data_IF_497409723837
#
_entry.id   IF_497409723837
#
_cell.length_a   1.000
_cell.length_b   1.000
_cell.length_c   1.000
_cell.angle_alpha   90.00
_cell.angle_beta   90.00
_cell.angle_gamma   90.00
#
_symmetry.space_group_name_H-M   'P 1'
#
loop_
_entity.id
_entity.type
_entity.pdbx_description
1 polymer ?
#
# COMPACT_ATOMS: atom_id res chain seq x y z
N UNK A 1 17.17 10.50 -11.11
CA UNK A 1 15.54 10.81 -10.30
C UNK A 1 15.80 9.78 -9.31
N UNK A 2 15.54 10.72 -8.15
CA UNK A 2 15.92 10.37 -6.49
C UNK A 2 14.86 9.04 -5.99
N UNK A 3 15.95 8.13 -5.19
CA UNK A 3 15.07 7.52 -4.42
C UNK A 3 14.30 7.88 -3.15
N UNK A 4 12.71 7.44 -2.95
CA UNK A 4 12.23 7.78 -2.48
C UNK A 4 12.37 7.45 -1.00
N UNK A 5 13.28 6.52 -0.39
CA UNK A 5 13.76 5.84 0.61
C UNK A 5 15.28 6.71 1.05
N UNK A 6 15.86 6.56 0.25
CA UNK A 6 17.31 7.05 0.69
C UNK A 6 17.71 8.26 0.07
N UNK A 7 17.21 8.97 -1.08
CA UNK A 7 17.57 10.64 -1.50
C UNK A 7 18.75 10.07 -2.25
N UNK A 8 19.33 8.66 -2.77
CA UNK A 8 20.27 8.36 -3.86
C UNK A 8 19.86 8.63 -4.95
N UNK A 9 20.55 9.52 -6.43
CA UNK A 9 20.48 9.19 -7.65
C UNK A 9 19.85 7.34 -7.94
N UNK A 10 18.85 7.32 -8.95
CA UNK A 10 18.53 6.27 -9.33
C UNK A 10 17.56 5.81 -10.74
N UNK A 11 17.53 4.92 -11.55
CA UNK A 11 16.81 4.71 -12.05
C UNK A 11 16.18 2.94 -12.26
N UNK A 12 16.51 2.55 -10.77
CA UNK A 12 16.10 1.29 -10.88
C UNK A 12 14.71 0.85 -11.03
N UNK A 13 13.90 1.05 -10.27
CA UNK A 13 12.55 0.92 -10.26
C UNK A 13 11.61 1.98 -10.38
N UNK A 14 11.20 2.70 -11.52
CA UNK A 14 10.34 3.65 -11.52
C UNK A 14 9.11 3.55 -11.42
N UNK A 15 8.34 4.72 -10.82
CA UNK A 15 6.81 4.30 -10.14
C UNK A 15 6.16 5.68 -9.95
N UNK A 16 5.24 6.35 -10.58
CA UNK A 16 4.78 7.02 -11.21
C UNK A 16 2.94 7.75 -9.83
N UNK A 17 2.81 8.50 -9.08
CA UNK A 17 1.57 8.98 -8.82
C UNK A 17 0.71 10.11 -9.28
N UNK A 18 -0.32 9.67 -9.98
CA UNK A 18 -1.48 10.27 -10.38
C UNK A 18 -2.09 11.16 -9.84
N UNK A 19 -2.56 12.58 -9.76
CA UNK A 19 -3.27 13.17 -9.10
C UNK A 19 -4.57 13.07 -9.54
N UNK A 20 -5.31 13.00 -8.79
CA UNK A 20 -7.06 12.91 -9.94
C UNK A 20 -8.04 13.59 -8.54
N UNK A 21 -8.23 14.67 -8.99
CA UNK A 21 -9.36 15.44 -8.24
C UNK A 21 -10.85 15.34 -8.48
N UNK A 22 -11.30 14.39 -7.54
CA UNK A 22 -12.80 14.02 -8.07
C UNK A 22 -13.60 15.14 -6.76
N UNK A 23 -14.99 15.56 -7.76
CA UNK A 23 -15.93 16.57 -6.91
C UNK A 23 -17.25 16.13 -7.34
N UNK A 24 -17.85 15.68 -6.15
CA UNK A 24 -19.41 15.31 -6.39
C UNK A 24 -20.38 16.29 -5.88
N UNK A 25 -20.77 16.85 -7.49
CA UNK A 25 -21.86 17.92 -7.36
C UNK A 25 -23.25 17.31 -7.21
N UNK A 26 -24.07 17.61 -6.09
CA UNK A 26 -25.52 17.37 -6.27
C UNK A 26 -26.25 18.72 -7.01
N UNK A 27 -26.56 17.82 -8.30
CA UNK A 27 -27.57 18.61 -8.98
C UNK A 27 -29.20 18.44 -9.03
N UNK A 28 -30.13 18.78 -9.46
CA UNK A 28 -31.25 18.63 -9.71
C UNK A 28 -31.84 17.47 -10.31
N UNK A 29 -30.71 16.78 -11.32
CA UNK A 29 -31.16 15.68 -11.50
C UNK A 29 -30.43 14.36 -10.76
N UNK A 30 -29.84 14.58 -10.03
CA UNK A 30 -28.98 13.70 -8.90
C UNK A 30 -27.61 13.48 -8.84
N UNK A 31 -26.84 12.85 -8.06
CA UNK A 31 -25.19 13.27 -7.56
C UNK A 31 -24.91 13.08 -9.39
N UNK A 32 -24.36 13.89 -9.11
CA UNK A 32 -23.10 14.04 -10.56
C UNK A 32 -21.22 14.10 -9.97
N UNK A 33 -21.03 12.68 -10.08
CA UNK A 33 -19.20 12.98 -10.20
C UNK A 33 -18.42 13.37 -11.21
N UNK A 34 -17.78 14.23 -10.74
CA UNK A 34 -17.03 14.93 -12.03
C UNK A 34 -15.83 14.98 -11.57
N UNK A 35 -14.72 13.99 -12.62
CA UNK A 35 -13.37 13.82 -12.18
C UNK A 35 -11.97 15.08 -13.10
N UNK A 36 -11.44 15.42 -12.60
CA UNK A 36 -9.88 16.16 -12.80
C UNK A 36 -8.75 15.30 -12.96
N UNK A 37 -8.11 15.34 -14.13
CA UNK A 37 -6.50 14.82 -13.90
C UNK A 37 -5.89 16.01 -13.01
N UNK A 38 -4.67 16.16 -12.66
CA UNK A 38 -3.89 16.80 -11.73
C UNK A 38 -2.63 16.58 -12.33
N UNK A 39 -1.70 16.68 -11.54
CA UNK A 39 -0.32 16.31 -11.42
C UNK A 39 0.14 15.45 -11.63
N UNK A 40 1.10 14.85 -12.31
CA UNK A 40 1.77 13.39 -12.54
C UNK A 40 3.34 13.82 -11.90
N UNK A 41 3.51 12.53 -10.75
CA UNK A 41 4.60 12.90 -10.49
C UNK A 41 5.80 11.38 -10.55
N UNK A 42 6.83 11.77 -10.65
CA UNK A 42 7.04 10.50 -10.76
C UNK A 42 8.31 10.14 -9.87
N UNK A 43 8.77 9.22 -9.57
CA UNK A 43 9.24 8.67 -8.27
C UNK A 43 10.32 7.08 -8.76
N UNK A 44 11.50 6.95 -7.97
CA UNK A 44 11.99 6.08 -8.13
C UNK A 44 12.42 5.40 -6.78
N UNK A 45 12.46 4.01 -6.37
CA UNK A 45 13.00 2.98 -5.26
C UNK A 45 14.51 1.92 -6.21
N UNK A 46 15.71 2.70 -5.37
CA UNK A 46 16.98 2.07 -5.27
C UNK A 46 17.01 0.56 -5.26
N UNK A 47 17.87 -0.37 -5.79
CA UNK A 47 17.77 -1.77 -5.85
C UNK A 47 18.12 -2.14 -4.14
N UNK A 48 19.13 -1.50 -3.75
CA UNK A 48 19.49 -1.33 -2.54
C UNK A 48 18.29 -1.35 -1.21
N UNK A 49 17.32 -0.50 -1.41
CA UNK A 49 16.40 -0.53 -0.63
C UNK A 49 15.42 -1.35 -0.80
N UNK A 50 15.14 -1.91 -2.14
CA UNK A 50 14.49 -3.04 -2.62
C UNK A 50 14.97 -4.33 -1.60
N UNK A 51 16.04 -4.49 -2.13
CA UNK A 51 16.76 -5.52 -1.16
C UNK A 51 16.36 -5.37 0.60
N UNK A 52 16.76 -4.62 0.80
CA UNK A 52 16.62 -4.42 2.52
C UNK A 52 15.39 -4.21 3.01
N UNK A 53 14.23 -4.16 2.01
CA UNK A 53 12.78 -4.64 2.24
C UNK A 53 12.71 -6.15 2.05
N UNK A 54 13.11 -6.50 1.08
CA UNK A 54 12.63 -8.36 0.31
C UNK A 54 13.54 -9.01 1.94
N UNK A 55 14.84 -8.66 2.24
CA UNK A 55 15.47 -9.12 3.70
C UNK A 55 14.72 -9.08 4.78
N UNK A 56 14.38 -8.06 4.66
CA UNK A 56 13.11 -7.97 6.25
C UNK A 56 11.52 -8.23 6.16
N UNK A 57 11.20 -9.02 4.65
CA UNK A 57 9.93 -9.34 4.95
C UNK A 57 10.42 -11.35 4.59
N UNK A 58 11.75 -11.27 3.99
CA UNK A 58 11.98 -13.26 4.27
C UNK A 58 12.41 -13.50 5.81
N UNK A 59 12.65 -12.45 6.30
CA UNK A 59 13.31 -12.69 8.19
C UNK A 59 12.10 -12.45 8.79
N UNK A 60 11.01 -12.92 9.06
CA UNK A 60 9.74 -12.94 9.89
C UNK A 60 10.36 -12.97 11.43
N UNK A 61 11.43 -13.42 11.84
CA UNK A 61 11.35 -13.80 13.65
C UNK A 61 11.20 -11.90 13.60
N UNK A 62 11.60 -10.87 13.92
CA UNK A 62 11.24 -9.42 13.96
C UNK A 62 10.35 -8.45 13.80
N UNK A 63 9.54 -9.38 12.16
CA UNK A 63 7.98 -8.70 12.37
C UNK A 63 7.16 -9.69 13.28
N UNK A 64 7.42 -10.90 13.54
CA UNK A 64 6.56 -11.32 14.44
C UNK A 64 6.83 -11.13 15.78
N UNK A 65 7.99 -10.52 16.21
CA UNK A 65 8.09 -10.25 17.98
C UNK A 65 7.72 -9.01 17.61
N UNK A 66 7.53 -8.03 16.96
CA UNK A 66 7.10 -7.15 16.78
C UNK A 66 5.60 -6.72 17.42
N UNK A 67 4.88 -8.02 15.96
CA UNK A 67 3.55 -7.60 15.65
C UNK A 67 2.74 -8.58 17.09
N UNK A 68 3.54 -9.81 17.66
CA UNK A 68 2.57 -10.80 18.36
C UNK A 68 2.88 -10.06 19.87
N UNK A 69 4.07 -9.17 19.98
CA UNK A 69 4.27 -8.55 21.07
C UNK A 69 2.89 -7.64 22.25
N UNK A 70 2.34 -7.03 21.51
CA UNK A 70 1.01 -6.43 21.81
C UNK A 70 -0.50 -7.41 22.43
N UNK A 71 -0.58 -8.49 21.73
CA UNK A 71 -1.65 -9.42 21.65
C UNK A 71 -1.03 -10.27 22.91
N UNK A 72 0.83 -10.59 23.06
CA UNK A 72 1.14 -11.71 24.02
C UNK A 72 0.60 -10.42 25.03
N UNK A 73 1.22 -9.64 25.72
CA UNK A 73 0.49 -8.73 26.85
C UNK A 73 -0.76 -8.76 27.29
N UNK A 74 -2.04 -8.53 25.86
CA UNK A 74 -3.26 -8.75 25.95
C UNK A 74 -3.74 -10.03 26.54
N UNK A 75 -3.43 -11.22 26.15
CA UNK A 75 -3.68 -12.27 26.43
C UNK A 75 -2.73 -12.59 27.97
N UNK A 76 -1.92 -12.08 28.41
CA UNK A 76 -1.57 -12.02 29.67
C UNK A 76 -2.06 -11.56 30.84
N UNK A 77 -2.66 -10.24 30.69
CA UNK A 77 -3.16 -9.55 31.13
C UNK A 77 -5.12 -10.23 31.30
N UNK A 78 -5.08 -10.69 30.41
CA UNK A 78 -6.84 -11.22 30.57
C UNK A 78 -6.08 -12.78 31.30
N UNK A 79 -5.65 -13.12 31.01
CA UNK A 79 -5.14 -14.54 31.92
C UNK A 79 -5.29 -14.66 33.20
N UNK A 80 -4.36 -13.60 33.58
CA UNK A 80 -4.14 -12.77 35.34
C UNK A 80 -5.64 -12.31 35.82
N UNK A 81 -6.33 -11.73 34.81
CA UNK A 81 -7.75 -10.97 35.14
C UNK A 81 -8.41 -12.50 35.60
N UNK A 82 -8.71 -13.07 34.18
CA UNK A 82 -9.55 -14.78 34.70
C UNK A 82 -9.01 -15.39 36.03
N UNK A 83 -8.16 -15.53 35.74
CA UNK A 83 -7.35 -16.46 37.10
C UNK A 83 -7.72 -15.67 38.89
N UNK A 84 -7.61 -14.03 38.86
CA UNK A 84 -7.86 -13.30 39.94
C UNK A 84 -9.08 -13.40 40.11
N UNK A 85 -9.91 -13.18 39.44
CA UNK A 85 -11.75 -13.48 39.12
C UNK A 85 -12.76 -14.68 39.24
N UNK A 86 -11.47 -15.89 39.57
CA UNK A 86 -12.61 -17.14 39.24
C UNK A 86 -13.12 -17.19 40.14
N UNK A 87 -13.17 -17.09 41.72
CA UNK A 87 -14.21 -16.99 42.57
C UNK A 87 -15.29 -15.73 42.57
N UNK A 88 -14.39 -15.03 41.80
CA UNK A 88 -15.57 -13.68 41.97
C UNK A 88 -16.42 -13.28 41.24
N UNK A 89 -16.66 -11.97 41.05
CA UNK A 89 -18.02 -11.36 39.71
C UNK A 89 -17.83 -11.95 38.78
N UNK A 90 -18.72 -12.64 38.11
CA UNK A 90 -19.13 -12.99 36.69
C UNK A 90 -18.51 -12.08 35.50
N UNK A 91 -18.59 -10.48 36.06
CA UNK A 91 -18.34 -9.56 34.76
C UNK A 91 -16.83 -9.67 34.31
N UNK A 92 -16.35 -9.59 35.50
CA UNK A 92 -14.48 -8.99 35.42
C UNK A 92 -14.04 -10.57 34.70
N UNK A 93 -15.25 -11.72 35.15
CA UNK A 93 -14.10 -12.84 34.34
C UNK A 93 -14.37 -12.91 33.10
N UNK A 94 -15.61 -12.78 32.76
CA UNK A 94 -16.27 -12.77 31.03
C UNK A 94 -15.37 -11.56 30.60
N UNK A 95 -14.63 -10.35 31.38
CA UNK A 95 -13.74 -9.69 30.17
C UNK A 95 -12.52 -9.48 30.34
N UNK A 96 -11.97 -11.34 31.39
CA UNK A 96 -10.82 -11.60 31.04
C UNK A 96 -10.89 -12.80 29.91
N UNK A 97 -11.60 -13.19 30.09
CA UNK A 97 -11.63 -14.16 29.08
C UNK A 97 -12.33 -13.74 27.44
N UNK A 98 -12.62 -12.83 27.59
CA UNK A 98 -12.29 -11.89 26.02
C UNK A 98 -11.67 -11.52 25.61
N UNK A 99 -10.75 -10.79 27.04
CA UNK A 99 -9.23 -10.17 26.67
C UNK A 99 -8.60 -11.70 26.06
N UNK A 100 -8.33 -12.35 26.57
CA UNK A 100 -7.83 -13.98 25.91
C UNK A 100 -8.27 -14.32 24.29
N UNK A 101 -9.38 -14.34 24.36
CA UNK A 101 -9.81 -14.97 22.88
C UNK A 101 -9.54 -13.80 21.75
N UNK A 102 -9.06 -12.56 22.58
CA UNK A 102 -9.00 -11.15 21.44
C UNK A 102 -7.71 -11.46 21.32
N UNK A 103 -6.66 -11.92 22.23
CA UNK A 103 -5.09 -12.28 22.46
C UNK A 103 -5.47 -13.17 21.56
N UNK A 104 -5.42 -14.28 21.20
CA UNK A 104 -5.37 -15.34 20.59
C UNK A 104 -5.40 -15.05 19.57
N UNK A 105 -6.67 -14.18 19.10
CA UNK A 105 -7.37 -14.24 17.51
C UNK A 105 -6.37 -13.09 16.72
N UNK A 106 -5.77 -12.28 17.62
CA UNK A 106 -4.68 -11.34 17.04
C UNK A 106 -3.57 -11.94 16.92
N UNK A 107 -2.88 -12.93 17.63
CA UNK A 107 -1.96 -13.61 17.43
C UNK A 107 -1.76 -14.70 15.84
N UNK A 108 -2.75 -15.45 15.86
CA UNK A 108 -2.65 -16.03 14.95
C UNK A 108 -3.17 -15.21 13.58
N UNK A 109 -3.97 -14.46 13.84
CA UNK A 109 -4.03 -13.23 12.56
C UNK A 109 -3.11 -12.61 12.02
N UNK A 110 -2.24 -12.44 13.24
CA UNK A 110 -0.45 -12.12 12.59
C UNK A 110 0.29 -12.81 12.50
N UNK A 111 -0.08 -14.14 12.77
CA UNK A 111 1.13 -15.10 12.22
C UNK A 111 0.30 -15.01 10.80
N UNK A 112 -0.53 -15.47 10.57
CA UNK A 112 -1.32 -15.89 9.06
C UNK A 112 -0.36 -14.83 8.20
N UNK A 113 -0.58 -13.76 8.47
CA UNK A 113 -0.36 -12.49 7.52
C UNK A 113 1.01 -12.52 7.43
N UNK A 114 1.84 -12.49 8.47
CA UNK A 114 3.70 -12.71 8.29
C UNK A 114 3.74 -13.43 7.41
N UNK A 115 3.46 -14.81 7.68
CA UNK A 115 3.66 -16.01 6.67
C UNK A 115 3.02 -15.86 5.41
N UNK A 116 1.88 -15.35 4.98
CA UNK A 116 0.92 -15.41 3.91
C UNK A 116 2.06 -14.49 3.15
N UNK A 117 2.55 -13.46 3.65
CA UNK A 117 3.39 -12.37 2.52
C UNK A 117 4.56 -12.99 2.45
N UNK A 118 5.00 -14.11 3.25
CA UNK A 118 6.52 -14.63 3.25
C UNK A 118 6.31 -15.73 1.93
N UNK A 119 5.30 -15.81 2.31
CA UNK A 119 5.23 -17.54 1.16
C UNK A 119 4.68 -16.71 -0.39
N UNK A 120 3.68 -15.58 -0.23
CA UNK A 120 4.30 -15.32 -1.37
C UNK A 120 5.07 -14.42 -2.24
N UNK A 121 6.18 -13.85 -1.65
CA UNK A 121 7.09 -13.44 -2.04
C UNK A 121 8.37 -14.92 -2.05
N UNK A 122 8.25 -15.59 -1.57
CA UNK A 122 8.78 -16.79 -1.83
C UNK A 122 8.76 -17.62 -3.33
N UNK A 123 7.45 -17.39 -3.82
CA UNK A 123 6.41 -18.06 -4.86
C UNK A 123 7.15 -17.34 -6.06
N UNK A 124 7.49 -16.04 -6.10
CA UNK A 124 8.71 -15.23 -7.59
C UNK A 124 9.49 -15.43 -7.65
N UNK A 125 10.23 -15.15 -8.55
CA UNK A 125 11.34 -15.38 -9.30
C UNK A 125 12.18 -14.07 -8.59
N UNK A 126 13.30 -14.36 -8.36
CA UNK A 126 14.31 -12.97 -7.60
C UNK A 126 14.30 -12.31 -7.80
N UNK A 127 14.05 -11.97 -9.38
CA UNK A 127 13.64 -10.08 -10.09
C UNK A 127 12.46 -9.89 -9.59
N UNK A 128 11.65 -10.84 -10.14
CA UNK A 128 9.72 -10.44 -9.45
C UNK A 128 10.00 -9.93 -7.86
N UNK A 129 10.72 -10.58 -6.91
CA UNK A 129 10.39 -10.57 -5.55
C UNK A 129 10.84 -9.24 -5.36
N UNK A 130 11.83 -8.74 -6.05
CA UNK A 130 13.18 -7.37 -6.01
C UNK A 130 11.98 -6.16 -6.56
N UNK A 131 11.17 -6.66 -7.49
CA UNK A 131 10.36 -5.37 -8.10
C UNK A 131 9.42 -5.38 -7.41
N UNK A 132 8.72 -6.66 -6.37
CA UNK A 132 7.60 -6.52 -5.94
C UNK A 132 7.48 -5.91 -4.56
N UNK A 133 9.08 -6.00 -3.86
CA UNK A 133 9.74 -5.21 -2.35
C UNK A 133 9.91 -4.05 -2.72
N UNK A 134 10.52 -3.39 -4.19
CA UNK A 134 10.28 -2.19 -4.19
C UNK A 134 8.89 -1.18 -4.46
N UNK A 135 8.08 -1.83 -5.06
CA UNK A 135 6.93 -1.32 -4.97
C UNK A 135 5.95 -1.34 -3.39
N UNK A 136 6.45 -2.92 -2.28
CA UNK A 136 5.90 -2.49 -1.26
C UNK A 136 7.18 -1.28 -0.66
N UNK A 137 7.72 -0.87 -1.23
CA UNK A 137 8.61 0.27 0.00
C UNK A 137 7.90 1.78 -0.86
N UNK A 138 7.58 1.87 -1.87
CA UNK A 138 6.99 3.11 -2.50
C UNK A 138 5.71 2.78 -1.89
N UNK A 139 5.30 2.02 -1.80
CA UNK A 139 3.29 2.35 -1.16
C UNK A 139 3.28 3.23 0.16
N UNK A 140 4.46 1.66 0.86
CA UNK A 140 4.86 2.87 2.27
C UNK A 140 4.57 4.12 2.42
N UNK A 141 5.69 4.93 1.19
CA UNK A 141 6.21 6.05 1.49
C UNK A 141 5.76 7.27 0.36
N UNK A 142 4.89 6.59 -0.62
CA UNK A 142 4.15 7.34 -1.36
C UNK A 142 3.42 8.18 -1.19
N UNK A 143 3.04 9.36 -1.85
CA UNK A 143 1.81 10.38 -1.17
C UNK A 143 0.40 9.55 -1.16
N UNK A 144 0.31 9.67 0.60
CA UNK A 144 -1.17 9.05 0.83
C UNK A 144 -2.34 9.33 0.48
N UNK A 145 -3.49 8.84 0.06
CA UNK A 145 -4.59 9.80 0.10
C UNK A 145 -5.05 10.35 1.11
N UNK A 146 -4.69 11.79 0.77
CA UNK A 146 -5.31 13.17 1.71
C UNK A 146 -6.93 13.74 1.03
N UNK A 147 -7.76 12.92 1.92
CA UNK A 147 -9.19 13.65 1.41
C UNK A 147 -9.16 14.95 2.02
N UNK A 148 -8.57 16.02 2.52
CA UNK A 148 -8.73 16.95 2.30
C UNK A 148 -8.72 17.88 1.05
N UNK A 149 -9.80 18.17 0.12
CA UNK A 149 -10.22 18.80 -0.81
C UNK A 149 -10.02 17.45 -2.29
N UNK A 150 -10.75 16.04 -1.79
CA UNK A 150 -10.97 15.13 -2.94
C UNK A 150 -10.31 15.28 -3.78
N UNK A 151 -8.73 15.79 -3.54
CA UNK A 151 -7.71 15.00 -4.17
C UNK A 151 -7.38 13.58 -4.04
N UNK A 152 -7.23 12.30 -5.05
CA UNK A 152 -7.09 11.19 -4.49
C UNK A 152 -5.56 11.06 -5.42
N UNK A 153 -4.24 10.51 -4.62
CA UNK A 153 -3.26 10.37 -5.38
C UNK A 153 -3.20 8.89 -5.44
N UNK A 154 -2.90 8.20 -6.29
CA UNK A 154 -3.20 7.01 -7.32
C UNK A 154 -1.43 6.58 -7.75
N UNK A 155 -1.41 5.32 -6.65
CA UNK A 155 0.11 4.74 -7.62
C UNK A 155 0.25 3.77 -8.32
N UNK A 156 0.84 4.14 -9.23
CA UNK A 156 1.37 3.40 -10.58
C UNK A 156 2.43 3.04 -10.65
N UNK A 157 2.69 1.53 -11.19
CA UNK A 157 3.67 0.85 -11.57
C UNK A 157 3.76 1.07 -12.89
N UNK A 158 5.33 0.72 -13.74
CA UNK A 158 5.41 0.75 -15.08
C UNK A 158 4.06 -0.45 -15.69
N UNK A 159 4.03 -1.52 -15.55
CA UNK A 159 3.50 -2.68 -15.33
C UNK A 159 2.54 -2.56 -15.95
N UNK A 160 1.45 -1.14 -15.03
CA UNK A 160 0.05 -0.59 -15.33
C UNK A 160 0.21 0.54 -16.23
N UNK A 161 1.28 0.92 -16.62
CA UNK A 161 1.74 2.01 -17.79
C UNK A 161 1.13 1.01 -19.05
N UNK A 162 1.24 -0.22 -19.40
CA UNK A 162 1.47 -1.23 -20.61
C UNK A 162 -0.41 -0.99 -20.19
N UNK A 163 -1.07 -1.10 -19.49
CA UNK A 163 -2.67 -1.64 -19.29
C UNK A 163 -3.41 -0.44 -20.18
N UNK A 164 -4.46 -1.37 -20.99
CA UNK A 164 -5.34 -0.51 -21.81
C UNK A 164 -6.27 0.63 -20.86
N UNK A 165 -6.39 0.93 -21.26
CA UNK A 165 -7.07 2.90 -20.27
C UNK A 165 -8.40 2.34 -19.62
N UNK A 166 -9.54 0.87 -20.08
CA UNK A 166 -10.15 0.33 -19.92
C UNK A 166 -9.81 -0.18 -18.18
N UNK A 167 -8.67 -1.10 -18.34
CA UNK A 167 -7.93 -1.42 -17.07
C UNK A 167 -7.52 -0.95 -15.83
N UNK A 168 -6.94 0.95 -16.35
CA UNK A 168 -7.11 1.81 -15.57
C UNK A 168 -7.99 2.05 -14.48
N UNK A 169 -9.22 2.34 -15.61
CA UNK A 169 -10.65 2.68 -15.21
C UNK A 169 -10.94 1.70 -13.57
N UNK A 170 -10.90 0.77 -14.13
CA UNK A 170 -11.51 -0.45 -13.52
C UNK A 170 -10.84 -0.63 -12.02
N UNK A 171 -9.16 -0.55 -12.44
CA UNK A 171 -8.35 -0.54 -10.75
C UNK A 171 -8.12 0.53 -10.24
N UNK A 172 -9.03 1.95 -10.54
CA UNK A 172 -8.80 3.22 -10.47
C UNK A 172 -10.08 3.88 -9.43
N UNK A 173 -10.87 3.38 -10.59
CA UNK A 173 -12.35 3.92 -10.27
C UNK A 173 -12.50 5.51 -10.80
N UNK A 174 -11.76 4.92 -12.07
CA UNK A 174 -11.66 6.64 -13.04
C UNK A 174 -12.63 6.79 -13.53
N UNK A 175 -13.14 7.97 -14.35
CA UNK A 175 -13.70 8.29 -15.13
C UNK A 175 -13.90 7.83 -16.54
N UNK A 176 -14.39 7.06 -17.59
CA UNK A 176 -13.77 6.80 -19.25
C UNK A 176 -12.88 7.48 -19.35
N UNK A 177 -13.10 8.98 -19.49
CA UNK A 177 -12.29 10.23 -19.91
C UNK A 177 -10.75 10.54 -19.62
N UNK A 178 -11.12 10.33 -17.93
CA UNK A 178 -9.91 10.54 -17.38
C UNK A 178 -9.10 9.20 -17.35
N UNK A 179 -9.35 8.16 -17.54
CA UNK A 179 -8.70 6.99 -18.07
C UNK A 179 -7.53 7.01 -19.29
N UNK A 180 -8.44 7.82 -20.18
CA UNK A 180 -8.12 7.68 -20.90
C UNK A 180 -6.76 8.65 -21.28
N UNK A 181 -6.83 10.12 -20.81
CA UNK A 181 -6.17 11.48 -20.26
C UNK A 181 -5.09 10.51 -19.68
N UNK A 182 -4.96 9.82 -18.26
CA UNK A 182 -4.05 9.42 -17.90
C UNK A 182 -3.12 8.58 -18.47
N UNK A 183 -3.57 7.56 -19.07
CA UNK A 183 -2.95 6.69 -20.13
C UNK A 183 -2.09 7.26 -21.28
N UNK A 184 -2.21 8.29 -22.00
CA UNK A 184 -1.97 8.79 -23.25
C UNK A 184 -0.90 10.07 -22.16
N UNK A 185 -1.16 10.19 -21.00
CA UNK A 185 -0.39 11.23 -20.47
C UNK A 185 1.19 10.35 -20.36
N UNK A 186 0.80 9.36 -19.42
CA UNK A 186 1.96 8.78 -18.97
C UNK A 186 2.32 7.87 -20.21
N UNK A 187 1.93 7.27 -21.15
CA UNK A 187 2.64 7.26 -22.10
C UNK A 187 3.54 7.92 -23.32
N UNK A 188 2.93 9.40 -23.04
CA UNK A 188 4.18 10.79 -23.33
C UNK A 188 4.78 11.09 -22.93
N UNK A 189 5.25 10.20 -21.58
CA UNK A 189 6.09 10.98 -21.04
C UNK A 189 7.27 9.45 -21.22
N UNK A 190 6.79 8.18 -21.30
CA UNK A 190 7.76 6.92 -21.75
C UNK A 190 8.31 7.89 -23.70
N UNK A 191 7.67 8.79 -24.30
CA UNK A 191 8.44 9.51 -25.46
C UNK A 191 9.53 10.00 -25.28
N UNK A 192 10.84 9.73 -25.23
CA UNK A 192 12.18 11.16 -25.22
C UNK A 192 11.79 11.55 -25.88
N UNK A 193 12.04 13.18 -25.48
CA UNK A 193 11.01 14.35 -25.95
C UNK A 193 12.24 14.11 -27.25
N UNK A 194 11.59 13.79 -28.73
CA UNK A 194 12.16 13.91 -29.97
C UNK A 194 12.66 15.31 -29.93
N UNK A 195 13.78 15.46 -30.12
CA UNK A 195 14.37 16.48 -30.82
C UNK A 195 14.28 16.81 -31.62
N UNK A 196 13.32 18.58 -31.66
CA UNK A 196 12.53 19.47 -32.36
C UNK A 196 13.99 19.93 -33.30
N UNK A 197 13.85 19.29 -34.64
CA UNK A 197 14.39 20.09 -35.23
C UNK A 197 14.74 21.39 -35.24
N UNK A 198 16.00 22.64 -34.54
CA UNK A 198 16.23 23.57 -34.96
C UNK A 198 15.58 24.03 -36.26
N UNK A 199 14.58 24.83 -36.49
CA UNK A 199 14.38 25.06 -38.27
C UNK A 199 15.29 27.03 -38.10
#
# INVERSE_FOLDING_TARGET
MKCICCGKETSDYPFYVLQVLTLHVRDLNGDKRIQALGDFEDYTVCKACARERLDAIMNIRPALLRGLAPFAAILALGALLAALTWNGEGALRMMGLAMVACGLLGTIGTWQRVTKKKRMFAAFSPEEALAQAAWDVFQDKAPKKYDINDITYIPIQEETLSRKNGDLMILYDLLPEIAVQAYNRIHALEEPAKESPCR
#
